data_IF_594365201291
#
_entry.id   IF_594365201291
#
_cell.length_a   1.000
_cell.length_b   1.000
_cell.length_c   1.000
_cell.angle_alpha   90.00
_cell.angle_beta   90.00
_cell.angle_gamma   90.00
#
_symmetry.space_group_name_H-M   'P 1'
#
loop_
_entity.id
_entity.type
_entity.pdbx_description
1 polymer ?
#
# COMPACT_ATOMS: atom_id res chain seq x y z
N UNK A 1 3.86 -33.31 -16.61
CA UNK A 1 4.27 -32.15 -17.84
C UNK A 1 5.07 -31.36 -17.80
N UNK A 2 5.58 -30.57 -18.65
CA UNK A 2 6.48 -29.31 -18.33
C UNK A 2 5.39 -28.36 -18.59
N UNK A 3 5.41 -27.28 -18.04
CA UNK A 3 4.17 -25.89 -17.85
C UNK A 3 3.95 -25.35 -19.53
N UNK A 4 4.22 -25.88 -20.57
CA UNK A 4 3.83 -25.53 -21.70
C UNK A 4 2.61 -24.42 -22.00
N UNK A 5 1.69 -25.02 -21.05
CA UNK A 5 0.20 -24.49 -21.62
C UNK A 5 0.08 -22.78 -20.50
N UNK A 6 1.14 -22.69 -19.21
CA UNK A 6 1.10 -21.75 -18.75
C UNK A 6 2.12 -20.91 -19.26
N UNK A 7 3.55 -20.56 -19.94
CA UNK A 7 3.93 -20.32 -20.98
C UNK A 7 3.36 -19.39 -21.85
N UNK A 8 2.41 -20.28 -22.89
CA UNK A 8 1.40 -19.68 -23.79
C UNK A 8 0.45 -18.90 -23.44
N UNK A 9 0.09 -19.05 -22.61
CA UNK A 9 -0.83 -17.90 -21.70
C UNK A 9 0.11 -16.26 -21.03
N UNK A 10 1.03 -16.57 -20.86
CA UNK A 10 2.32 -15.67 -20.56
C UNK A 10 2.53 -14.68 -21.39
N UNK A 11 2.97 -15.61 -22.28
CA UNK A 11 2.98 -14.62 -24.02
C UNK A 11 1.84 -13.77 -24.61
N UNK A 12 0.20 -14.68 -24.56
CA UNK A 12 -0.73 -13.79 -24.25
C UNK A 12 -0.90 -12.52 -24.05
N UNK A 13 -0.74 -12.86 -22.40
CA UNK A 13 -1.15 -11.90 -21.36
C UNK A 13 0.02 -10.71 -21.37
N UNK A 14 1.56 -10.80 -21.30
CA UNK A 14 2.61 -9.95 -22.38
C UNK A 14 2.10 -9.07 -23.87
N UNK A 15 1.69 -10.01 -24.83
CA UNK A 15 0.94 -9.17 -25.83
C UNK A 15 -0.01 -8.45 -25.74
N UNK A 16 -1.20 -8.56 -24.88
CA UNK A 16 -2.39 -7.81 -24.43
C UNK A 16 -2.04 -6.68 -23.47
N UNK A 17 -1.36 -6.91 -22.89
CA UNK A 17 -0.87 -5.40 -21.85
C UNK A 17 0.33 -4.46 -22.65
N UNK A 18 0.77 -5.41 -23.71
CA UNK A 18 2.03 -4.57 -24.57
C UNK A 18 1.38 -3.09 -25.20
N UNK A 19 0.36 -3.69 -25.66
CA UNK A 19 -0.60 -3.58 -26.65
C UNK A 19 -1.36 -1.72 -26.31
N UNK A 20 -1.91 -2.07 -24.85
CA UNK A 20 -2.21 -1.20 -23.60
C UNK A 20 -0.75 -0.39 -23.60
N UNK A 21 -0.34 -0.82 -23.13
CA UNK A 21 1.02 0.08 -22.82
C UNK A 21 1.46 1.09 -23.76
N UNK A 22 1.36 0.36 -25.00
CA UNK A 22 1.73 1.67 -26.04
C UNK A 22 1.03 2.57 -26.88
N UNK A 23 -0.16 2.23 -26.27
CA UNK A 23 -1.53 3.19 -26.44
C UNK A 23 -2.32 4.49 -25.50
N UNK A 24 -1.58 3.64 -23.93
CA UNK A 24 -2.17 4.49 -23.10
C UNK A 24 -1.72 5.98 -22.52
N UNK A 25 -2.14 6.52 -22.35
CA UNK A 25 -2.21 7.99 -22.23
C UNK A 25 -0.81 7.78 -20.89
N UNK A 26 -1.17 7.53 -19.83
CA UNK A 26 -0.29 7.26 -18.49
C UNK A 26 0.23 5.59 -18.44
N UNK A 27 1.43 5.48 -19.14
CA UNK A 27 1.92 4.01 -18.51
C UNK A 27 2.30 4.07 -17.29
N UNK A 28 2.03 3.02 -16.30
CA UNK A 28 2.43 3.11 -14.97
C UNK A 28 3.12 1.31 -14.62
N UNK A 29 3.89 1.79 -14.21
CA UNK A 29 4.61 0.51 -13.41
C UNK A 29 5.32 0.31 -12.27
N UNK A 30 4.97 -0.61 -11.71
CA UNK A 30 5.68 -1.17 -10.41
C UNK A 30 6.40 -2.64 -9.86
N UNK A 31 6.91 -3.05 -9.05
CA UNK A 31 7.17 -4.13 -8.48
C UNK A 31 6.47 -4.59 -7.29
N UNK A 32 5.27 -4.99 -6.71
CA UNK A 32 4.72 -5.54 -5.73
C UNK A 32 3.85 -6.59 -5.25
N UNK A 33 3.54 -7.02 -6.95
CA UNK A 33 3.05 -8.97 -6.53
C UNK A 33 2.27 -9.05 -7.81
N UNK A 34 2.23 -10.54 -7.73
CA UNK A 34 1.72 -11.18 -9.09
C UNK A 34 0.61 -11.41 -8.86
N UNK A 35 -0.60 -10.46 -9.51
CA UNK A 35 -1.68 -10.78 -9.66
C UNK A 35 -2.02 -11.46 -10.89
N UNK A 36 -1.44 -12.22 -11.51
CA UNK A 36 -1.86 -13.01 -12.66
C UNK A 36 -2.80 -13.46 -13.04
N UNK A 37 -3.63 -13.89 -12.09
CA UNK A 37 -5.05 -14.43 -12.06
C UNK A 37 -6.31 -13.64 -12.68
N UNK A 38 -6.21 -12.31 -11.78
CA UNK A 38 -6.93 -11.17 -11.88
C UNK A 38 -6.56 -10.84 -13.63
N UNK A 39 -5.45 -10.66 -13.96
CA UNK A 39 -5.34 -10.28 -15.37
C UNK A 39 -5.93 -11.52 -16.64
N UNK A 40 -5.88 -13.11 -16.32
CA UNK A 40 -5.86 -13.97 -16.76
C UNK A 40 -7.68 -13.59 -17.43
N UNK A 41 -8.46 -13.78 -15.46
CA UNK A 41 -9.43 -13.58 -15.75
C UNK A 41 -10.33 -12.24 -16.52
N UNK A 42 -9.35 -11.14 -16.38
CA UNK A 42 -9.92 -9.70 -17.42
C UNK A 42 -9.82 -9.89 -18.35
N UNK A 43 -9.15 -10.87 -19.07
CA UNK A 43 -8.59 -11.01 -19.90
C UNK A 43 -9.71 -12.22 -21.28
N UNK A 44 -10.47 -13.22 -20.25
CA UNK A 44 -11.08 -13.61 -20.43
C UNK A 44 -10.21 -15.37 -20.59
N UNK A 45 -8.81 -15.08 -20.33
CA UNK A 45 -8.40 -16.51 -20.08
C UNK A 45 -8.59 -17.73 -18.94
N UNK A 46 -8.13 -18.83 -19.40
CA UNK A 46 -8.63 -20.07 -18.31
C UNK A 46 -7.75 -19.41 -16.79
N UNK A 47 -8.23 -18.87 -15.64
CA UNK A 47 -7.54 -18.37 -14.62
C UNK A 47 -7.83 -20.03 -13.32
N UNK A 48 -6.71 -19.72 -12.52
CA UNK A 48 -6.75 -20.64 -11.28
C UNK A 48 -7.42 -19.76 -10.12
N UNK A 49 -8.94 -20.26 -9.48
CA UNK A 49 -9.25 -19.28 -8.52
C UNK A 49 -8.80 -19.63 -7.57
N UNK A 50 -7.86 -20.98 -6.76
CA UNK A 50 -7.11 -21.61 -6.21
C UNK A 50 -5.59 -20.69 -5.69
N UNK A 51 -5.25 -20.21 -6.93
CA UNK A 51 -3.82 -19.70 -6.70
C UNK A 51 -3.47 -18.54 -5.74
N UNK A 52 -2.30 -17.93 -5.44
CA UNK A 52 -2.53 -16.92 -4.55
C UNK A 52 -1.70 -16.31 -5.21
N UNK A 53 -1.28 -15.03 -4.61
CA UNK A 53 -0.59 -14.18 -5.36
C UNK A 53 0.41 -14.36 -4.38
N UNK A 54 1.61 -13.58 -4.93
CA UNK A 54 2.71 -13.13 -4.07
C UNK A 54 2.72 -11.76 -4.05
N UNK A 55 2.82 -11.56 -2.62
CA UNK A 55 2.83 -9.69 -2.71
C UNK A 55 4.38 -9.54 -1.83
N UNK A 56 5.32 -8.70 -2.58
CA UNK A 56 6.19 -8.18 -2.09
C UNK A 56 6.13 -6.93 -0.99
N UNK A 57 5.27 -6.40 -2.08
CA UNK A 57 4.60 -5.05 -1.11
C UNK A 57 3.17 -4.40 -1.37
N UNK A 58 2.20 -4.70 -0.51
CA UNK A 58 0.63 -3.86 -0.97
C UNK A 58 1.28 -2.92 -1.09
N UNK A 59 1.91 -1.73 -0.72
CA UNK A 59 2.54 -0.04 -0.74
C UNK A 59 2.49 0.36 -1.88
N UNK A 60 3.55 -0.84 -2.95
CA UNK A 60 3.99 -0.53 -4.22
C UNK A 60 2.44 -0.45 -4.98
N UNK A 61 1.98 -1.48 -4.57
CA UNK A 61 0.56 -2.25 -5.01
C UNK A 61 -0.80 -1.04 -5.55
N UNK A 62 -1.03 -0.69 -4.16
CA UNK A 62 -1.96 0.21 -3.45
C UNK A 62 -2.06 1.70 -4.57
N UNK A 63 -1.08 1.93 -4.05
CA UNK A 63 -0.18 3.62 -4.41
C UNK A 63 0.04 3.38 -6.34
N UNK A 64 0.33 2.30 -6.79
CA UNK A 64 0.25 2.06 -8.39
C UNK A 64 -1.33 2.32 -8.75
N UNK A 65 -2.03 1.15 -8.20
CA UNK A 65 -3.07 1.55 -8.66
C UNK A 65 -4.25 2.55 -8.30
N UNK A 66 -3.81 3.21 -7.07
CA UNK A 66 -4.23 4.64 -6.88
C UNK A 66 -4.28 5.40 -7.95
N UNK A 67 -2.94 5.74 -8.78
CA UNK A 67 -2.39 6.54 -10.31
C UNK A 67 -3.38 6.21 -11.47
N UNK A 68 -3.52 4.55 -11.66
CA UNK A 68 -4.28 4.40 -12.40
C UNK A 68 -5.80 4.87 -12.06
N UNK A 69 -6.67 4.28 -11.07
CA UNK A 69 -8.06 4.88 -10.54
C UNK A 69 -8.14 6.41 -11.01
N UNK A 70 -7.35 6.93 -10.49
CA UNK A 70 -7.06 8.71 -10.73
C UNK A 70 -7.38 8.73 -11.94
N UNK A 71 -6.50 8.26 -13.06
CA UNK A 71 -6.30 8.77 -14.55
C UNK A 71 -8.03 8.18 -15.23
N UNK A 72 -8.22 6.67 -14.55
CA UNK A 72 -9.42 6.64 -14.97
C UNK A 72 -10.75 7.01 -14.59
N UNK A 73 -11.14 7.77 -13.53
CA UNK A 73 -11.91 8.57 -13.09
C UNK A 73 -12.69 9.56 -14.11
N UNK A 74 -13.97 9.81 -14.23
CA UNK A 74 -14.03 11.24 -14.92
C UNK A 74 -13.81 12.70 -13.79
N UNK A 75 -13.07 13.31 -14.62
CA UNK A 75 -13.39 14.51 -13.76
C UNK A 75 -14.35 15.43 -13.36
N UNK A 76 -15.57 14.81 -14.02
CA UNK A 76 -16.80 15.48 -13.60
C UNK A 76 -17.85 14.54 -12.14
N UNK A 77 -16.99 13.61 -11.81
CA UNK A 77 -17.49 12.81 -11.14
C UNK A 77 -16.42 13.16 -9.72
N UNK A 78 -15.72 13.38 -9.55
CA UNK A 78 -15.07 14.08 -8.26
C UNK A 78 -15.78 14.40 -7.16
N UNK A 79 -16.56 14.99 -7.26
CA UNK A 79 -17.75 15.46 -6.13
C UNK A 79 -18.67 13.89 -5.37
N UNK A 80 -18.37 12.97 -6.26
CA UNK A 80 -19.26 11.57 -5.64
C UNK A 80 -18.28 10.31 -6.14
N UNK A 81 -17.04 10.49 -5.55
CA UNK A 81 -15.73 9.61 -5.71
C UNK A 81 -16.40 8.26 -4.85
N UNK A 82 -17.12 8.81 -3.93
CA UNK A 82 -17.95 7.39 -3.04
C UNK A 82 -18.54 6.69 -3.48
N UNK A 83 -18.96 7.11 -4.49
CA UNK A 83 -19.92 6.25 -5.64
C UNK A 83 -19.04 5.34 -6.38
N UNK A 84 -17.77 5.17 -6.37
CA UNK A 84 -17.19 4.53 -7.20
C UNK A 84 -16.55 2.78 -6.54
N UNK A 85 -17.26 1.93 -6.56
CA UNK A 85 -16.76 0.36 -6.47
C UNK A 85 -16.11 -0.20 -8.02
N UNK A 86 -14.52 -0.50 -7.62
CA UNK A 86 -14.09 -1.17 -8.76
C UNK A 86 -14.56 -0.26 -10.02
N UNK A 87 -13.53 0.70 -9.85
CA UNK A 87 -13.73 1.14 -11.54
C UNK A 87 -13.11 0.61 -12.84
N UNK A 88 -14.59 0.65 -13.97
CA UNK A 88 -13.47 0.14 -14.77
C UNK A 88 -12.35 0.50 -15.95
N UNK A 89 -11.63 -0.50 -15.73
CA UNK A 89 -10.09 0.18 -16.42
C UNK A 89 -10.26 1.14 -17.82
N UNK A 90 -9.68 1.87 -17.95
CA UNK A 90 -9.53 2.68 -18.96
C UNK A 90 -8.20 2.73 -19.52
N UNK A 91 -8.16 1.83 -20.74
CA UNK A 91 -7.01 1.71 -21.07
C UNK A 91 -6.04 2.63 -22.05
N UNK A 92 -7.22 3.65 -22.44
CA UNK A 92 -6.49 4.52 -23.15
C UNK A 92 -5.81 6.15 -22.19
N UNK A 93 -6.24 5.97 -20.72
CA UNK A 93 -6.02 6.79 -19.83
C UNK A 93 -4.94 6.38 -19.02
N UNK A 94 -4.99 5.20 -18.28
CA UNK A 94 -3.81 4.30 -18.02
C UNK A 94 -3.57 3.00 -18.08
N UNK A 95 -3.01 2.52 -17.84
CA UNK A 95 -2.70 1.17 -17.48
C UNK A 95 -1.81 0.34 -17.03
N UNK A 96 -1.51 0.06 -15.67
CA UNK A 96 -0.68 -0.56 -14.81
C UNK A 96 -0.12 -1.60 -15.15
N UNK A 97 0.97 -2.13 -14.81
CA UNK A 97 1.79 -3.57 -14.58
C UNK A 97 2.58 -3.58 -13.94
N UNK A 98 2.83 -5.12 -13.55
CA UNK A 98 4.16 -5.19 -12.87
C UNK A 98 4.60 -6.71 -13.45
N UNK A 99 6.08 -6.43 -13.56
CA UNK A 99 6.69 -7.54 -14.72
C UNK A 99 7.09 -8.69 -14.16
N UNK A 100 6.25 -9.00 -12.70
CA UNK A 100 6.60 -10.10 -12.37
C UNK A 100 5.45 -11.37 -12.67
N UNK A 101 4.11 -10.48 -13.19
CA UNK A 101 2.95 -11.01 -13.62
C UNK A 101 3.47 -11.64 -15.35
N UNK A 102 5.28 -11.67 -15.92
CA UNK A 102 5.54 -12.18 -16.89
C UNK A 102 6.44 -13.11 -16.34
N UNK A 103 7.03 -13.38 -15.38
CA UNK A 103 8.14 -14.14 -15.31
C UNK A 103 7.15 -15.74 -15.32
N UNK A 104 8.55 -16.32 -16.19
CA UNK A 104 8.27 -17.81 -16.69
C UNK A 104 8.34 -18.79 -15.14
N UNK A 105 7.40 -19.94 -15.35
CA UNK A 105 7.40 -20.70 -13.95
C UNK A 105 8.87 -21.26 -13.49
N UNK A 106 9.56 -21.89 -14.67
CA UNK A 106 10.95 -22.09 -13.83
C UNK A 106 12.11 -20.97 -13.56
N UNK A 107 11.44 -19.82 -13.47
CA UNK A 107 12.49 -18.58 -12.55
C UNK A 107 11.23 -18.79 -10.91
N UNK A 108 10.14 -18.66 -11.55
CA UNK A 108 9.38 -18.92 -10.07
C UNK A 108 9.02 -19.42 -9.04
N UNK A 109 9.55 -20.36 -8.94
CA UNK A 109 9.95 -21.33 -7.59
C UNK A 109 11.02 -20.39 -7.00
N UNK A 110 12.38 -20.32 -7.41
CA UNK A 110 13.62 -18.98 -7.03
C UNK A 110 13.17 -18.03 -6.44
N UNK A 111 11.81 -17.38 -6.88
CA UNK A 111 11.23 -15.99 -6.19
C UNK A 111 10.31 -16.40 -5.46
N UNK A 112 9.85 -17.61 -5.10
CA UNK A 112 8.63 -17.67 -4.17
C UNK A 112 9.82 -18.22 -2.93
N UNK A 113 10.51 -19.30 -2.94
CA UNK A 113 11.30 -19.36 -1.86
C UNK A 113 12.24 -18.21 -1.25
N UNK A 114 12.87 -17.35 -2.11
CA UNK A 114 13.54 -16.22 -1.69
C UNK A 114 12.22 -15.15 -1.17
N UNK A 115 10.87 -14.62 -0.84
CA UNK A 115 10.17 -14.45 -0.59
C UNK A 115 9.47 -14.64 0.87
N UNK A 116 9.56 -16.27 0.75
CA UNK A 116 9.43 -17.58 1.88
C UNK A 116 10.24 -16.96 2.43
N UNK A 117 11.82 -17.52 2.31
CA UNK A 117 13.13 -16.90 3.53
C UNK A 117 12.96 -15.77 3.73
N UNK A 118 12.59 -14.15 2.84
CA UNK A 118 12.66 -13.05 3.08
C UNK A 118 11.56 -12.79 4.44
N UNK A 119 10.78 -13.25 4.40
CA UNK A 119 9.31 -13.01 5.30
C UNK A 119 9.90 -13.46 6.23
N UNK A 120 10.32 -15.32 6.59
CA UNK A 120 10.98 -16.08 7.42
C UNK A 120 11.90 -15.07 8.42
N UNK A 121 12.81 -14.43 7.54
CA UNK A 121 14.17 -13.66 7.93
C UNK A 121 13.62 -12.80 8.40
N UNK A 122 12.65 -12.31 8.06
CA UNK A 122 12.26 -10.65 9.06
C UNK A 122 11.45 -10.76 9.68
N UNK A 123 10.46 -12.07 10.17
CA UNK A 123 10.21 -12.31 11.40
C UNK A 123 10.85 -13.36 12.52
N UNK A 124 11.78 -12.98 11.95
CA UNK A 124 12.97 -13.23 13.53
C UNK A 124 13.66 -12.44 13.77
N UNK A 125 13.93 -11.72 14.87
CA UNK A 125 14.97 -11.38 15.30
C UNK A 125 16.43 -11.01 15.06
N UNK A 126 16.63 -12.02 15.41
CA UNK A 126 18.21 -12.94 15.43
C UNK A 126 18.23 -12.73 13.86
N UNK A 127 17.99 -12.91 12.61
CA UNK A 127 18.38 -12.84 11.78
C UNK A 127 18.13 -11.56 10.65
N UNK A 128 17.42 -10.66 11.20
CA UNK A 128 17.62 -9.25 11.22
C UNK A 128 18.93 -8.95 11.20
N UNK A 129 19.78 -9.12 12.07
CA UNK A 129 20.98 -8.45 12.55
C UNK A 129 21.86 -9.16 11.64
N UNK A 130 21.50 -10.94 10.90
CA UNK A 130 22.47 -11.21 10.04
C UNK A 130 22.33 -10.29 8.81
N UNK A 131 20.95 -9.93 8.49
CA UNK A 131 20.51 -9.31 6.89
C UNK A 131 21.26 -7.90 6.81
N UNK A 132 21.35 -7.37 8.23
CA UNK A 132 21.91 -5.78 8.59
C UNK A 132 23.25 -5.65 8.20
N UNK A 133 24.11 -6.90 8.42
CA UNK A 133 25.69 -7.51 7.72
C UNK A 133 25.75 -7.81 6.33
N UNK A 134 24.96 -8.65 5.92
CA UNK A 134 25.03 -9.09 4.67
C UNK A 134 24.62 -8.30 3.41
N UNK A 135 23.98 -7.16 3.45
CA UNK A 135 23.26 -6.17 2.81
C UNK A 135 24.01 -5.09 2.28
N UNK A 136 25.93 -5.04 2.78
CA UNK A 136 26.62 -4.72 1.62
C UNK A 136 27.43 -5.44 0.54
N UNK A 137 27.19 -6.77 0.57
CA UNK A 137 28.08 -7.65 -0.09
C UNK A 137 27.19 -8.59 -1.22
N UNK A 138 25.83 -8.21 -1.05
CA UNK A 138 24.67 -9.65 -1.76
C UNK A 138 24.03 -8.54 -2.96
N UNK A 139 23.88 -6.96 -2.98
CA UNK A 139 23.52 -6.27 -3.43
C UNK A 139 24.00 -5.64 -5.11
N UNK A 140 24.58 -7.11 -5.92
CA UNK A 140 24.93 -6.90 -7.30
C UNK A 140 24.29 -8.24 -7.69
N UNK A 141 23.25 -7.74 -8.53
CA UNK A 141 21.88 -8.56 -9.11
C UNK A 141 21.10 -9.22 -8.22
N UNK A 142 19.89 -8.70 -7.52
CA UNK A 142 19.19 -9.61 -7.01
C UNK A 142 18.00 -10.46 -8.25
N UNK A 143 18.13 -11.64 -7.84
CA UNK A 143 17.54 -12.59 -8.85
C UNK A 143 16.33 -12.34 -9.14
N UNK A 144 15.19 -11.64 -8.66
CA UNK A 144 14.08 -10.69 -9.19
C UNK A 144 14.54 -9.61 -10.30
N UNK A 145 15.82 -8.80 -10.18
CA UNK A 145 15.95 -7.98 -11.05
C UNK A 145 15.92 -8.70 -12.62
N UNK A 146 16.57 -9.91 -12.68
CA UNK A 146 16.97 -10.68 -13.69
C UNK A 146 15.98 -11.45 -14.41
N UNK A 147 14.93 -11.78 -13.35
CA UNK A 147 13.83 -12.24 -13.60
C UNK A 147 12.58 -11.08 -14.31
N UNK A 148 12.79 -9.98 -13.56
CA UNK A 148 11.39 -9.21 -14.04
C UNK A 148 12.26 -8.33 -15.74
N UNK A 149 13.50 -8.16 -16.16
CA UNK A 149 14.19 -7.04 -16.89
C UNK A 149 13.38 -7.56 -18.04
N UNK A 150 13.75 -9.22 -18.44
CA UNK A 150 13.54 -9.47 -20.18
C UNK A 150 11.75 -8.56 -20.47
N UNK A 151 10.95 -9.36 -19.35
CA UNK A 151 9.50 -8.72 -19.50
C UNK A 151 9.36 -7.07 -19.30
N UNK A 152 9.90 -6.51 -18.65
CA UNK A 152 10.12 -4.90 -18.91
C UNK A 152 10.24 -4.12 -20.10
N UNK A 153 11.29 -4.65 -20.05
CA UNK A 153 12.23 -4.16 -21.64
C UNK A 153 11.35 -4.07 -22.66
N UNK A 154 10.54 -5.27 -22.77
CA UNK A 154 9.87 -5.79 -24.13
C UNK A 154 8.62 -5.29 -24.02
N UNK A 155 7.71 -4.66 -22.91
CA UNK A 155 6.43 -4.00 -22.57
C UNK A 155 6.69 -3.02 -23.32
N UNK A 156 7.77 -2.12 -22.54
CA UNK A 156 8.29 -0.43 -22.23
C UNK A 156 8.80 -0.92 -23.96
N UNK A 157 9.58 -1.26 -25.09
CA UNK A 157 10.03 -0.82 -26.23
C UNK A 157 9.67 -0.10 -26.97
N UNK A 158 9.03 0.33 -27.43
CA UNK A 158 7.67 1.55 -28.00
C UNK A 158 6.81 2.12 -27.10
N UNK A 159 7.34 2.37 -26.04
CA UNK A 159 6.81 3.13 -25.36
C UNK A 159 7.66 4.60 -24.97
N UNK A 160 6.86 5.90 -25.80
CA UNK A 160 7.84 6.92 -25.68
C UNK A 160 7.61 8.55 -24.75
N UNK A 161 5.97 7.98 -24.52
CA UNK A 161 6.11 8.77 -23.45
C UNK A 161 6.56 8.93 -22.14
N UNK A 162 6.55 10.00 -21.11
CA UNK A 162 7.01 9.47 -19.79
C UNK A 162 6.40 8.30 -19.04
N UNK A 163 6.75 7.17 -18.29
CA UNK A 163 6.63 6.12 -17.56
C UNK A 163 6.73 6.48 -16.42
N UNK A 164 5.56 6.43 -15.76
CA UNK A 164 5.49 6.20 -14.13
C UNK A 164 5.79 5.21 -13.32
N UNK A 165 7.10 5.50 -12.38
CA UNK A 165 7.80 3.92 -12.24
C UNK A 165 7.29 4.34 -10.48
N UNK A 166 6.74 3.41 -9.65
CA UNK A 166 6.72 3.36 -8.26
C UNK A 166 7.45 2.74 -7.44
N UNK A 167 8.78 2.03 -8.25
CA UNK A 167 9.61 1.11 -7.47
C UNK A 167 10.82 1.24 -8.63
N UNK A 168 11.69 1.65 -7.23
CA UNK A 168 13.57 2.19 -7.94
C UNK A 168 13.75 1.11 -8.96
N UNK A 169 13.84 0.19 -8.77
CA UNK A 169 14.27 -1.08 -9.59
C UNK A 169 13.97 -0.76 -11.36
N UNK A 170 12.40 -0.70 -11.37
CA UNK A 170 12.25 -0.86 -12.52
C UNK A 170 12.20 0.34 -13.32
N UNK A 171 12.22 1.97 -12.77
CA UNK A 171 12.80 3.06 -12.70
C UNK A 171 14.55 3.08 -13.19
N UNK A 172 14.91 2.58 -12.33
CA UNK A 172 16.14 2.36 -12.96
C UNK A 172 16.23 1.49 -13.69
N UNK A 173 15.93 0.56 -14.45
CA UNK A 173 16.45 -0.22 -15.75
C UNK A 173 15.66 0.61 -16.88
N UNK A 174 14.37 1.41 -16.61
CA UNK A 174 13.66 1.56 -17.79
C UNK A 174 15.01 3.17 -18.07
N UNK A 175 15.02 4.12 -17.30
CA UNK A 175 15.89 5.43 -17.33
C UNK A 175 17.34 4.77 -17.40
N UNK A 176 17.88 3.80 -17.64
CA UNK A 176 19.25 3.41 -17.63
C UNK A 176 19.31 3.20 -18.94
N UNK A 177 18.24 2.68 -19.97
CA UNK A 177 18.28 2.38 -21.34
C UNK A 177 17.66 3.55 -22.00
N UNK A 178 17.24 4.70 -21.65
CA UNK A 178 17.08 6.55 -21.99
C UNK A 178 15.49 6.04 -22.28
N UNK A 179 14.52 5.81 -21.19
CA UNK A 179 13.64 5.97 -21.27
C UNK A 179 13.11 7.27 -20.25
N UNK A 180 11.74 8.21 -20.46
CA UNK A 180 11.47 9.05 -19.95
C UNK A 180 10.72 8.70 -18.50
N UNK A 181 11.49 8.42 -17.42
CA UNK A 181 10.97 8.26 -15.94
C UNK A 181 10.50 8.93 -14.92
N UNK A 182 9.30 9.12 -14.55
CA UNK A 182 8.73 9.42 -13.52
C UNK A 182 8.55 8.89 -12.54
N UNK A 183 9.81 8.82 -11.48
CA UNK A 183 10.07 8.03 -10.81
C UNK A 183 9.60 8.56 -9.27
N UNK A 184 8.08 7.46 -8.88
CA UNK A 184 7.99 7.73 -7.76
C UNK A 184 8.61 7.27 -6.46
N UNK A 185 9.28 8.29 -5.03
CA UNK A 185 9.76 7.77 -3.93
C UNK A 185 8.65 7.35 -2.95
N UNK A 186 8.58 6.26 -2.81
CA UNK A 186 7.22 5.43 -2.77
C UNK A 186 7.37 5.56 -0.84
N UNK A 187 8.42 6.12 -0.29
CA UNK A 187 9.01 6.33 1.12
C UNK A 187 9.83 7.83 1.78
N UNK A 188 8.99 7.91 2.76
CA UNK A 188 9.48 9.39 3.09
C UNK A 188 11.31 9.25 3.22
N UNK A 189 11.74 7.68 3.60
CA UNK A 189 13.22 7.34 3.52
C UNK A 189 13.56 6.94 2.26
N UNK A 190 14.64 8.30 1.43
CA UNK A 190 15.13 8.15 -0.07
C UNK A 190 16.06 6.70 0.43
N UNK A 191 15.87 5.48 -0.34
CA UNK A 191 16.84 4.65 -0.44
C UNK A 191 18.03 4.84 -1.34
N UNK A 192 19.23 4.27 -1.47
CA UNK A 192 20.11 4.40 -2.29
C UNK A 192 19.80 4.32 -3.97
N UNK A 193 19.41 3.18 -3.60
CA UNK A 193 18.82 2.55 -5.15
C UNK A 193 17.99 3.67 -5.37
N UNK A 194 17.30 4.91 -5.48
CA UNK A 194 16.96 5.82 -5.79
C UNK A 194 17.97 6.89 -6.96
N UNK A 195 18.81 6.69 -6.20
CA UNK A 195 20.05 7.38 -7.09
C UNK A 195 21.38 7.38 -7.82
N UNK A 196 21.07 5.39 -8.08
CA UNK A 196 21.79 4.88 -9.10
C UNK A 196 21.93 5.69 -10.12
N UNK A 197 20.82 6.40 -10.81
CA UNK A 197 20.44 6.83 -12.27
C UNK A 197 20.12 8.43 -11.65
N UNK A 198 20.15 8.69 -11.02
CA UNK A 198 19.75 10.82 -10.47
C UNK A 198 20.13 11.43 -11.50
N UNK A 199 21.17 11.22 -11.83
CA UNK A 199 21.88 12.48 -12.75
C UNK A 199 21.79 12.16 -13.81
N UNK A 200 20.74 11.46 -14.45
CA UNK A 200 20.47 11.62 -16.06
C UNK A 200 19.22 12.80 -15.75
N UNK A 201 19.66 12.97 -17.25
CA UNK A 201 18.53 14.00 -17.25
C UNK A 201 16.60 12.93 -17.64
N UNK A 202 17.06 11.57 -18.28
CA UNK A 202 15.39 11.22 -18.45
C UNK A 202 14.73 10.98 -17.31
N UNK A 203 14.74 10.98 -15.78
CA UNK A 203 14.55 10.70 -14.84
C UNK A 203 13.88 11.95 -14.25
N UNK A 204 12.74 12.29 -13.79
CA UNK A 204 12.17 13.36 -12.91
C UNK A 204 11.79 12.42 -11.56
N UNK A 205 11.76 13.03 -10.23
CA UNK A 205 11.70 12.27 -8.94
C UNK A 205 10.07 12.84 -8.49
N UNK A 206 9.30 12.04 -7.85
CA UNK A 206 8.11 12.97 -7.16
C UNK A 206 8.63 12.50 -6.09
N UNK A 207 8.56 13.23 -4.99
CA UNK A 207 8.51 12.69 -3.57
C UNK A 207 7.41 13.67 -2.46
N UNK A 208 7.15 12.74 -1.09
CA UNK A 208 5.90 13.04 -0.84
C UNK A 208 5.77 14.37 0.05
N UNK A 209 7.13 14.85 0.73
CA UNK A 209 7.33 16.49 1.26
C UNK A 209 8.50 17.11 0.82
N UNK A 210 8.54 18.35 1.13
CA UNK A 210 9.79 19.33 1.49
C UNK A 210 10.81 18.54 1.88
N UNK A 211 10.60 17.87 3.46
CA UNK A 211 11.65 17.40 3.53
C UNK A 211 11.98 15.93 3.49
N UNK A 212 11.37 15.16 2.73
CA UNK A 212 12.05 13.96 1.60
C UNK A 212 12.69 14.79 0.26
N UNK A 213 12.11 15.51 -0.28
CA UNK A 213 13.08 16.47 -1.35
C UNK A 213 14.48 17.04 -0.60
N UNK A 214 14.40 17.51 0.50
CA UNK A 214 15.98 17.85 1.36
C UNK A 214 16.89 16.66 1.02
N UNK A 215 16.24 15.49 1.69
CA UNK A 215 17.06 14.50 2.31
C UNK A 215 17.53 13.48 1.00
N UNK A 216 16.64 13.81 -0.06
CA UNK A 216 17.12 13.41 -1.49
C UNK A 216 18.16 13.92 -2.22
N UNK A 217 18.33 15.36 -2.15
CA UNK A 217 18.87 15.74 -2.59
C UNK A 217 20.36 15.99 -1.33
N UNK A 218 20.59 15.97 -0.67
CA UNK A 218 21.38 15.84 0.46
C UNK A 218 21.82 14.43 0.23
N UNK A 219 21.73 13.46 0.33
CA UNK A 219 22.08 12.17 0.16
C UNK A 219 22.20 11.80 -1.48
N UNK A 220 21.82 12.72 -2.75
CA UNK A 220 22.64 12.61 -3.70
C UNK A 220 23.77 13.23 -3.83
N UNK A 221 24.27 14.51 -2.94
CA UNK A 221 25.42 14.79 -3.11
C UNK A 221 26.66 14.09 -1.93
N UNK A 222 26.20 13.54 -1.19
CA UNK A 222 26.73 13.28 -0.48
C UNK A 222 27.64 11.46 -1.51
N UNK A 223 26.51 10.97 -2.28
CA UNK A 223 26.75 10.27 -3.54
C UNK A 223 27.61 10.65 -4.62
N UNK A 224 27.87 11.54 -4.46
CA UNK A 224 28.72 12.77 -5.66
C UNK A 224 27.88 12.62 -6.78
N UNK A 225 26.18 12.66 -6.81
CA UNK A 225 25.58 12.40 -7.82
C UNK A 225 24.89 14.18 -8.41
N UNK A 226 24.98 14.87 -9.42
CA UNK A 226 24.54 15.75 -9.91
C UNK A 226 23.13 15.86 -10.29
N UNK A 227 22.28 15.93 -9.05
CA UNK A 227 20.78 15.97 -9.45
C UNK A 227 20.45 17.53 -9.51
N UNK A 228 19.42 17.98 -10.66
CA UNK A 228 19.00 19.50 -11.12
C UNK A 228 17.55 19.19 -9.79
N UNK A 229 18.05 20.06 -8.75
CA UNK A 229 16.98 20.22 -8.22
C UNK A 229 15.00 20.58 -8.30
N UNK A 230 15.18 21.04 -9.80
CA UNK A 230 13.63 21.09 -10.75
C UNK A 230 13.28 19.77 -10.86
N UNK A 231 14.03 18.80 -10.61
CA UNK A 231 13.94 17.28 -11.12
C UNK A 231 13.01 16.58 -9.86
N UNK A 232 13.33 17.18 -8.63
CA UNK A 232 12.83 16.93 -7.49
C UNK A 232 11.57 17.67 -7.09
N UNK A 233 10.58 16.84 -7.39
CA UNK A 233 8.95 17.68 -7.04
C UNK A 233 8.38 17.08 -5.84
N UNK A 234 7.97 18.21 -5.46
CA UNK A 234 7.19 17.45 -3.88
C UNK A 234 5.31 17.50 -4.86
N UNK A 235 5.19 16.32 -4.96
CA UNK A 235 3.75 15.59 -4.92
C UNK A 235 2.93 15.36 -4.24
N UNK A 236 3.17 15.07 -2.65
CA UNK A 236 2.57 14.21 -1.95
C UNK A 236 2.53 12.66 -2.19
N UNK A 237 1.81 11.70 -1.38
CA UNK A 237 1.60 10.44 -1.23
C UNK A 237 0.59 10.17 -2.43
N UNK A 238 0.85 9.21 -2.96
CA UNK A 238 -0.16 8.74 -4.30
C UNK A 238 -1.19 7.62 -3.22
N UNK A 239 -2.65 8.94 -3.03
CA UNK A 239 -3.65 7.97 -2.08
C UNK A 239 -4.93 8.14 -3.38
N UNK A 240 -5.08 6.65 -2.96
CA UNK A 240 -6.44 6.41 -3.96
C UNK A 240 -7.53 7.06 -3.87
N UNK A 241 -8.12 8.46 -4.75
CA UNK A 241 -9.04 9.15 -4.57
C UNK A 241 -10.59 8.75 -3.96
N UNK A 242 -10.70 7.69 -4.40
CA UNK A 242 -12.09 6.62 -3.34
C UNK A 242 -11.69 7.12 -2.15
N UNK A 243 -10.56 6.71 -1.37
CA UNK A 243 -10.14 6.68 0.09
C UNK A 243 -10.68 7.60 0.28
N UNK A 244 -9.88 9.24 -0.55
CA UNK A 244 -9.96 10.76 -0.11
C UNK A 244 -11.87 10.71 0.05
N UNK A 245 -12.24 10.34 -1.04
CA UNK A 245 -13.56 10.41 -0.86
C UNK A 245 -14.76 9.70 0.37
N UNK A 246 -14.09 8.57 0.80
CA UNK A 246 -14.72 8.13 1.95
C UNK A 246 -14.69 9.08 3.39
N UNK A 247 -13.99 10.17 3.39
CA UNK A 247 -13.93 11.09 4.74
C UNK A 247 -15.40 11.34 4.42
N UNK A 248 -16.28 11.69 3.57
CA UNK A 248 -17.38 12.01 3.50
C UNK A 248 -18.84 11.34 4.19
N UNK A 249 -18.38 10.42 4.41
CA UNK A 249 -18.80 9.29 5.07
C UNK A 249 -18.60 9.89 6.87
N UNK A 250 -17.69 10.30 6.98
CA UNK A 250 -17.18 10.63 8.34
C UNK A 250 -18.26 11.35 9.17
N UNK A 251 -17.95 11.49 10.25
CA UNK A 251 -18.13 12.76 11.32
C UNK A 251 -17.37 13.05 12.48
N UNK A 252 -16.99 14.11 13.04
CA UNK A 252 -16.66 13.80 14.39
C UNK A 252 -17.16 13.54 15.23
N UNK A 253 -18.69 13.43 15.57
CA UNK A 253 -19.51 12.96 15.99
C UNK A 253 -20.17 11.51 16.05
N UNK A 254 -19.40 10.91 15.06
CA UNK A 254 -19.69 9.22 15.00
C UNK A 254 -19.72 8.41 16.62
N UNK A 255 -19.05 8.88 17.51
CA UNK A 255 -18.09 8.32 18.27
C UNK A 255 -19.32 8.52 19.81
N UNK A 256 -20.44 9.47 19.15
CA UNK A 256 -21.44 10.11 20.13
C UNK A 256 -22.72 8.70 20.34
N UNK A 257 -22.97 7.85 19.21
CA UNK A 257 -24.25 7.34 18.89
C UNK A 257 -23.76 6.28 18.92
N UNK A 258 -22.59 5.82 18.19
CA UNK A 258 -22.09 4.24 17.82
C UNK A 258 -21.02 3.95 18.51
N UNK A 259 -20.72 2.50 18.77
CA UNK A 259 -19.24 2.41 19.15
C UNK A 259 -18.29 2.44 18.57
N UNK A 260 -16.84 2.66 18.91
CA UNK A 260 -15.85 2.93 18.31
C UNK A 260 -15.31 2.11 17.22
N UNK A 261 -15.34 2.18 15.93
CA UNK A 261 -14.78 1.32 14.63
C UNK A 261 -13.28 1.08 14.32
N UNK A 262 -12.92 -0.03 15.34
CA UNK A 262 -11.77 -0.24 14.77
C UNK A 262 -10.91 -1.27 13.87
N UNK A 263 -10.53 -0.81 12.67
CA UNK A 263 -9.60 -1.45 11.77
C UNK A 263 -8.04 -2.14 12.20
N UNK A 264 -7.78 -3.35 12.51
CA UNK A 264 -6.82 -3.76 12.69
C UNK A 264 -6.16 -4.57 11.71
N UNK A 265 -4.58 -3.85 11.20
CA UNK A 265 -4.31 -4.40 9.98
C UNK A 265 -3.07 -5.24 10.29
N UNK A 266 -2.49 -6.06 9.28
CA UNK A 266 -1.22 -7.04 8.70
C UNK A 266 -0.40 -6.41 8.06
N UNK A 267 0.92 -5.87 8.44
CA UNK A 267 2.10 -5.23 7.77
C UNK A 267 2.30 -6.15 6.54
N UNK A 268 3.12 -5.84 5.32
CA UNK A 268 3.02 -6.92 4.12
C UNK A 268 4.09 -7.53 4.25
N UNK A 269 4.83 -8.05 5.11
CA UNK A 269 6.49 -8.17 5.79
C UNK A 269 5.38 -9.50 6.86
N UNK A 270 4.37 -9.59 7.61
CA UNK A 270 3.99 -10.09 8.51
C UNK A 270 4.40 -9.96 9.77
N UNK A 271 5.68 -9.00 10.02
CA UNK A 271 6.31 -8.57 10.91
C UNK A 271 5.35 -8.48 12.67
N UNK A 272 4.08 -8.11 12.27
CA UNK A 272 3.25 -7.82 13.32
C UNK A 272 2.50 -8.95 13.89
N UNK A 273 2.52 -10.09 13.59
CA UNK A 273 1.80 -10.94 13.87
C UNK A 273 1.13 -11.39 15.28
N UNK A 274 2.52 -11.18 16.05
CA UNK A 274 2.68 -11.74 17.48
C UNK A 274 1.90 -10.06 18.61
N UNK A 275 1.63 -9.27 17.84
CA UNK A 275 1.22 -7.54 17.96
C UNK A 275 0.01 -7.72 18.19
N UNK A 276 -0.40 -8.29 16.76
CA UNK A 276 -1.91 -8.76 16.30
C UNK A 276 -2.38 -9.31 17.33
N UNK A 277 -1.99 -10.64 17.58
CA UNK A 277 -2.68 -11.30 18.74
C UNK A 277 -2.62 -10.96 19.66
N UNK A 278 -2.02 -10.42 20.61
CA UNK A 278 -1.76 -9.45 21.90
C UNK A 278 -2.94 -8.27 22.16
N UNK A 279 -3.10 -7.67 20.74
CA UNK A 279 -3.75 -6.62 20.51
C UNK A 279 -5.76 -7.56 20.52
N UNK A 280 -5.46 -8.47 19.96
CA UNK A 280 -7.19 -9.25 19.68
C UNK A 280 -7.50 -9.84 21.07
N UNK A 281 -6.40 -10.12 21.71
CA UNK A 281 -6.93 -10.86 23.12
C UNK A 281 -7.29 -9.97 24.00
N UNK A 282 -6.69 -8.47 23.89
CA UNK A 282 -7.21 -8.10 25.15
C UNK A 282 -8.13 -6.65 24.43
N UNK A 283 -8.82 -6.89 23.67
CA UNK A 283 -9.76 -5.95 23.25
C UNK A 283 -11.08 -7.16 22.73
N UNK A 284 -10.96 -8.01 22.84
CA UNK A 284 -11.97 -9.25 22.31
C UNK A 284 -13.22 -9.26 23.55
N UNK A 285 -12.92 -9.37 24.53
CA UNK A 285 -13.89 -8.49 25.92
C UNK A 285 -14.53 -7.49 25.79
N UNK A 286 -14.08 -6.46 25.22
CA UNK A 286 -15.09 -5.06 24.94
C UNK A 286 -15.77 -5.34 23.66
N UNK A 287 -15.34 -6.15 22.86
CA UNK A 287 -16.33 -6.80 21.31
C UNK A 287 -17.60 -7.42 22.40
N UNK A 288 -17.58 -7.99 23.31
CA UNK A 288 -18.39 -8.70 24.26
C UNK A 288 -19.60 -7.94 25.14
N UNK A 289 -19.03 -6.79 26.25
CA UNK A 289 -19.71 -6.42 26.37
C UNK A 289 -21.45 -6.16 26.23
N UNK A 290 -21.81 -4.91 27.54
CA UNK A 290 -23.70 -4.32 26.74
C UNK A 290 -23.41 -2.97 27.71
N UNK A 291 -23.16 -2.21 26.82
CA UNK A 291 -23.49 -1.97 25.75
C UNK A 291 -22.01 -2.27 25.47
N UNK A 292 -21.75 -2.41 23.87
CA UNK A 292 -20.51 -3.04 23.10
C UNK A 292 -19.67 -1.08 22.96
N UNK A 293 -18.71 -0.90 23.36
CA UNK A 293 -18.03 0.11 23.12
C UNK A 293 -17.11 -0.49 22.14
N UNK A 294 -17.10 -1.24 21.46
CA UNK A 294 -15.98 -1.04 20.40
C UNK A 294 -16.31 -2.26 19.52
N UNK A 295 -16.44 -2.03 18.27
CA UNK A 295 -16.71 -3.14 16.77
C UNK A 295 -15.20 -3.39 16.28
N UNK A 296 -14.79 -4.26 15.82
CA UNK A 296 -13.29 -4.66 14.79
C UNK A 296 -13.63 -5.28 13.22
N UNK A 297 -12.85 -4.76 12.58
CA UNK A 297 -12.29 -5.29 11.59
C UNK A 297 -11.39 -5.37 11.37
N UNK A 298 -11.03 -6.77 11.16
CA UNK A 298 -9.20 -7.43 10.78
C UNK A 298 -9.53 -7.30 9.52
N UNK A 299 -8.37 -6.74 9.08
CA UNK A 299 -7.63 -7.17 7.90
C UNK A 299 -6.18 -8.14 7.24
N UNK A 300 -6.13 -9.34 6.97
CA UNK A 300 -5.37 -9.99 7.06
C UNK A 300 -4.38 -10.38 5.51
N UNK A 301 -5.17 -9.73 4.80
CA UNK A 301 -4.40 -10.02 3.48
C UNK A 301 -4.63 -11.09 2.70
N UNK A 302 -3.71 -11.30 1.92
CA UNK A 302 -3.25 -12.49 1.28
C UNK A 302 -2.63 -13.47 2.36
N UNK A 303 -2.16 -13.05 3.75
CA UNK A 303 -1.70 -13.87 5.15
C UNK A 303 -2.66 -14.73 5.27
N UNK A 304 -2.70 -16.40 5.12
CA UNK A 304 -2.94 -17.54 5.13
C UNK A 304 -2.85 -17.18 6.89
N UNK A 305 -1.40 -17.22 7.24
CA UNK A 305 -1.38 -17.74 8.71
C UNK A 305 -2.01 -16.66 9.69
N UNK A 306 -1.83 -15.70 9.51
CA UNK A 306 -3.11 -13.88 9.97
C UNK A 306 -4.38 -14.62 9.92
N UNK A 307 -4.85 -15.29 8.75
CA UNK A 307 -6.41 -16.02 8.78
C UNK A 307 -6.85 -16.75 9.79
N UNK A 308 -5.96 -17.48 9.75
CA UNK A 308 -5.94 -18.83 10.91
C UNK A 308 -5.87 -18.40 11.98
N UNK A 309 -5.32 -17.45 12.38
CA UNK A 309 -4.59 -16.93 13.88
C UNK A 309 -6.08 -16.15 14.38
N UNK A 310 -7.06 -15.77 13.81
CA UNK A 310 -7.90 -14.44 13.73
C UNK A 310 -8.67 -15.47 13.69
N UNK A 311 -9.55 -16.41 12.71
CA UNK A 311 -10.27 -17.30 12.80
C UNK A 311 -10.15 -18.26 14.56
N UNK A 312 -9.10 -18.45 14.86
CA UNK A 312 -8.81 -19.04 16.06
C UNK A 312 -8.89 -18.35 17.29
N UNK A 313 -8.68 -17.46 16.98
CA UNK A 313 -8.79 -16.20 18.35
C UNK A 313 -10.81 -16.30 18.33
N UNK A 314 -11.32 -15.76 17.15
CA UNK A 314 -12.82 -15.25 17.48
C UNK A 314 -13.58 -16.93 17.59
N UNK A 315 -12.68 -18.04 17.69
CA UNK A 315 -13.43 -19.63 17.62
C UNK A 315 -13.96 -19.44 19.50
N UNK A 316 -11.98 -19.32 19.73
CA UNK A 316 -11.63 -19.33 20.72
C UNK A 316 -12.54 -18.34 22.31
N UNK A 317 -12.75 -16.94 21.52
CA UNK A 317 -13.69 -16.02 22.49
C UNK A 317 -15.09 -16.37 22.23
N UNK A 318 -15.51 -17.11 21.23
CA UNK A 318 -17.31 -17.50 20.69
C UNK A 318 -17.30 -16.25 20.15
N UNK A 319 -16.98 -14.94 19.55
CA UNK A 319 -17.34 -14.48 18.37
C UNK A 319 -17.42 -14.52 16.82
N UNK A 320 -18.51 -14.24 16.62
CA UNK A 320 -19.09 -14.93 15.23
C UNK A 320 -18.15 -13.76 14.01
N UNK A 321 -17.53 -14.22 12.96
CA UNK A 321 -17.42 -13.05 12.13
C UNK A 321 -18.25 -13.38 11.10
N UNK A 322 -18.97 -12.15 11.02
CA UNK A 322 -19.53 -11.52 10.17
C UNK A 322 -19.89 -11.02 8.42
N UNK A 323 -20.34 -11.17 7.67
CA UNK A 323 -20.17 -10.60 6.23
C UNK A 323 -19.76 -8.89 6.49
N UNK A 324 -18.94 -8.48 5.14
CA UNK A 324 -18.27 -7.68 5.12
C UNK A 324 -19.34 -6.61 5.22
N UNK A 325 -20.80 -6.93 4.50
CA UNK A 325 -21.83 -6.18 4.29
C UNK A 325 -22.43 -5.32 5.66
N UNK A 326 -22.33 -6.21 7.02
CA UNK A 326 -22.46 -6.01 7.56
C UNK A 326 -22.03 -4.93 8.35
N UNK A 327 -22.23 -3.59 8.45
CA UNK A 327 -21.71 -2.60 8.93
C UNK A 327 -21.98 -2.15 10.65
N UNK A 328 -22.90 -3.09 10.73
CA UNK A 328 -23.04 -3.43 12.38
C UNK A 328 -22.43 -4.19 13.13
N UNK A 329 -21.94 -5.29 12.35
CA UNK A 329 -21.50 -6.37 12.53
C UNK A 329 -19.90 -6.01 13.82
N UNK A 330 -20.50 -6.47 14.65
CA UNK A 330 -19.01 -6.31 15.81
C UNK A 330 -17.51 -7.38 15.09
N UNK A 331 -17.36 -7.91 14.90
CA UNK A 331 -16.16 -8.67 14.19
C UNK A 331 -16.33 -9.16 13.09
N UNK A 332 -15.26 -8.68 12.14
CA UNK A 332 -15.29 -8.73 10.97
C UNK A 332 -13.73 -9.07 10.29
N UNK A 333 -13.83 -9.93 9.23
CA UNK A 333 -12.51 -10.17 8.65
C UNK A 333 -12.38 -10.23 7.10
N UNK A 334 -11.50 -9.33 6.25
CA UNK A 334 -10.90 -9.01 5.28
C UNK A 334 -9.88 -9.95 5.47
N UNK A 335 -9.44 -10.90 3.64
CA UNK A 335 -8.75 -11.63 4.01
C UNK A 335 -9.03 -12.78 2.07
N UNK A 336 -8.30 -13.63 1.70
CA UNK A 336 -8.36 -13.66 0.04
C UNK A 336 -7.18 -14.06 -0.81
N UNK A 337 -7.15 -14.24 -1.76
CA UNK A 337 -5.76 -14.74 -2.46
C UNK A 337 -5.54 -13.98 -3.41
N UNK A 338 -6.55 -13.36 -3.63
CA UNK A 338 -5.70 -11.77 -4.71
C UNK A 338 -5.78 -10.69 -3.96
N UNK A 339 -4.82 -10.00 -4.43
CA UNK A 339 -4.37 -8.63 -3.72
C UNK A 339 -5.21 -7.32 -4.37
N UNK A 340 -5.50 -7.92 -5.63
CA UNK A 340 -6.54 -6.43 -6.70
C UNK A 340 -8.19 -6.57 -5.53
N UNK A 341 -8.56 -7.60 -5.32
CA UNK A 341 -9.83 -7.88 -4.96
C UNK A 341 -9.33 -7.23 -3.08
N UNK A 342 -8.76 -7.93 -2.54
CA UNK A 342 -8.47 -7.34 -1.44
C UNK A 342 -8.09 -5.83 -1.12
N UNK A 343 -7.71 -4.83 -2.39
CA UNK A 343 -7.05 -3.34 -2.07
C UNK A 343 -9.16 -2.69 -2.17
N UNK A 344 -9.56 -3.79 -2.76
CA UNK A 344 -11.40 -3.22 -3.47
C UNK A 344 -12.27 -2.96 -1.54
N UNK A 345 -11.63 -4.37 -1.27
CA UNK A 345 -12.78 -5.24 -0.29
C UNK A 345 -12.12 -3.74 1.23
N UNK A 346 -10.41 -3.18 1.05
CA UNK A 346 -10.61 -2.61 1.92
C UNK A 346 -11.00 -1.28 1.55
N UNK A 347 -10.91 -0.47 0.23
CA UNK A 347 -11.74 0.50 -0.34
C UNK A 347 -13.14 0.90 -0.07
N UNK A 348 -13.78 -0.29 0.09
CA UNK A 348 -15.17 0.14 -0.10
C UNK A 348 -15.63 -0.66 2.02
N UNK A 349 -14.98 -1.24 2.78
CA UNK A 349 -15.38 -1.74 3.47
C UNK A 349 -14.98 -1.22 4.96
N UNK A 350 -13.84 -1.08 5.07
CA UNK A 350 -12.61 -0.68 6.09
C UNK A 350 -12.55 0.90 6.11
N UNK A 351 -12.03 1.47 4.74
CA UNK A 351 -11.39 2.80 4.87
C UNK A 351 -12.62 3.77 5.67
N UNK A 352 -13.76 3.43 4.93
CA UNK A 352 -15.38 4.52 4.96
C UNK A 352 -15.77 4.17 6.43
N UNK A 353 -15.92 2.79 6.79
CA UNK A 353 -15.95 2.40 7.55
C UNK A 353 -15.32 3.24 9.62
N UNK A 354 -13.92 2.47 9.41
CA UNK A 354 -13.35 2.81 10.79
C UNK A 354 -13.29 4.25 11.47
N UNK A 355 -13.03 4.06 12.51
CA UNK A 355 -12.84 5.37 13.08
C UNK A 355 -11.51 5.51 13.44
N UNK A 356 -10.68 4.59 13.82
CA UNK A 356 -9.11 4.53 14.13
C UNK A 356 -9.18 3.24 13.39
N UNK A 357 -7.12 3.14 13.23
CA UNK A 357 -6.64 1.71 12.29
C UNK A 357 -5.68 1.53 13.50
N UNK A 358 -5.33 0.46 14.30
CA UNK A 358 -4.09 -0.59 14.51
C UNK A 358 -3.38 -0.61 13.53
N UNK A 359 -2.39 0.10 12.97
CA UNK A 359 -1.41 -0.33 11.57
C UNK A 359 0.07 -0.18 12.12
N UNK A 360 0.86 -0.83 11.47
CA UNK A 360 2.09 -0.59 10.97
C UNK A 360 2.16 0.86 9.83
N UNK A 361 3.36 1.98 10.89
CA UNK A 361 3.49 2.58 10.18
C UNK A 361 3.60 2.53 8.75
N UNK A 362 3.09 2.21 7.89
CA UNK A 362 3.26 2.10 6.39
C UNK A 362 2.75 2.74 5.21
N UNK A 363 3.13 3.02 4.14
CA UNK A 363 3.50 3.95 3.39
C UNK A 363 1.90 3.80 2.59
N UNK A 364 1.11 2.62 3.00
CA UNK A 364 -0.38 2.23 2.25
C UNK A 364 -1.32 2.20 3.34
N UNK A 365 -1.38 1.30 4.30
CA UNK A 365 -2.09 1.76 5.40
C UNK A 365 -2.16 3.40 6.69
N UNK A 366 -1.01 3.33 6.58
CA UNK A 366 -1.28 4.74 7.43
C UNK A 366 -1.51 6.05 6.44
N UNK A 367 -0.67 6.23 5.21
CA UNK A 367 -1.80 7.17 4.77
C UNK A 367 -2.92 7.03 4.37
N UNK A 368 -3.13 5.72 3.29
CA UNK A 368 -4.51 5.34 2.96
C UNK A 368 -5.42 5.87 4.53
N UNK A 369 -5.56 5.18 5.45
CA UNK A 369 -6.04 5.66 6.57
C UNK A 369 -6.68 7.09 7.09
N UNK A 370 -5.21 7.46 7.51
CA UNK A 370 -5.35 9.10 7.49
C UNK A 370 -6.19 9.82 6.19
N UNK A 371 -5.81 9.58 4.79
CA UNK A 371 -6.56 10.40 4.28
C UNK A 371 -8.11 10.27 4.09
N UNK A 372 -8.38 9.06 4.49
CA UNK A 372 -9.81 8.56 4.78
C UNK A 372 -10.37 9.06 5.80
N UNK A 373 -9.71 9.60 6.52
CA UNK A 373 -10.04 10.36 7.89
C UNK A 373 -10.50 9.55 9.00
N UNK A 374 -9.19 8.55 9.12
CA UNK A 374 -9.03 7.77 10.39
C UNK A 374 -8.19 8.31 11.22
N UNK A 375 -8.16 7.98 12.65
CA UNK A 375 -6.95 8.19 13.60
C UNK A 375 -6.40 6.76 13.36
N UNK A 376 -5.34 7.20 14.06
CA UNK A 376 -3.93 6.30 13.77
C UNK A 376 -3.71 5.42 15.09
N UNK A 377 -3.24 4.46 15.55
CA UNK A 377 -2.80 3.65 16.73
C UNK A 377 -1.43 2.84 15.89
N UNK A 378 0.23 3.26 16.01
CA UNK A 378 0.90 2.57 15.33
C UNK A 378 1.49 1.62 16.06
N UNK A 379 1.37 0.47 15.69
CA UNK A 379 2.26 -0.89 16.04
C UNK A 379 3.69 -0.35 15.58
N UNK A 380 4.77 -1.03 16.37
CA UNK A 380 6.29 -1.36 16.89
C UNK A 380 6.50 -0.94 15.07
N UNK A 381 7.35 0.21 14.66
CA UNK A 381 8.48 0.33 13.35
C UNK A 381 9.41 -0.93 13.54
N UNK A 382 9.47 -1.07 12.16
CA UNK A 382 10.46 -2.04 11.81
C UNK A 382 11.61 -1.52 11.97
N UNK A 383 11.64 -0.37 10.65
CA UNK A 383 12.67 0.40 10.44
C UNK A 383 12.84 1.83 10.31
N UNK A 384 13.75 2.19 10.03
CA UNK A 384 13.72 3.93 9.68
C UNK A 384 12.81 4.56 9.05
N UNK A 385 12.62 3.81 7.89
CA UNK A 385 11.07 4.37 7.05
C UNK A 385 10.02 4.72 7.66
N UNK A 386 9.30 3.30 9.09
CA UNK A 386 8.39 3.09 9.53
C UNK A 386 8.23 4.44 10.80
N UNK A 387 9.65 4.92 11.00
CA UNK A 387 9.85 5.70 12.21
C UNK A 387 9.54 6.61 11.25
N UNK A 388 9.66 7.19 10.19
CA UNK A 388 9.44 8.67 9.87
C UNK A 388 8.04 8.50 9.29
N UNK A 389 7.35 7.88 8.99
CA UNK A 389 6.20 7.51 8.97
C UNK A 389 5.09 7.79 10.10
N UNK A 390 5.17 7.51 11.46
CA UNK A 390 4.88 7.22 12.34
C UNK A 390 4.85 8.66 12.90
N UNK A 391 6.16 9.40 12.79
CA UNK A 391 6.70 10.71 13.29
C UNK A 391 5.94 12.20 12.72
N UNK A 392 5.79 11.86 11.26
CA UNK A 392 4.61 12.63 10.57
C UNK A 392 3.22 12.67 10.98
N UNK A 393 2.40 11.56 11.12
CA UNK A 393 1.75 11.43 11.79
C UNK A 393 1.48 11.67 12.98
N UNK A 394 2.38 11.47 13.94
CA UNK A 394 2.35 11.94 15.68
C UNK A 394 2.41 13.70 15.70
N UNK A 395 3.18 14.54 14.12
CA UNK A 395 3.28 15.92 14.25
C UNK A 395 2.01 16.24 14.07
N UNK A 396 0.88 15.44 13.08
CA UNK A 396 -0.02 16.38 12.59
C UNK A 396 -1.06 15.61 13.62
N UNK A 397 -0.87 15.35 14.69
CA UNK A 397 -2.10 14.58 15.73
C UNK A 397 -2.60 13.78 15.37
N UNK A 398 -2.49 13.42 14.32
CA UNK A 398 -3.51 11.68 13.67
C UNK A 398 -3.19 10.60 14.30
N UNK A 399 -1.88 10.61 14.41
CA UNK A 399 -1.38 9.27 15.05
C UNK A 399 -1.00 9.34 16.48
N UNK A 400 -0.89 8.02 17.17
CA UNK A 400 -0.10 7.89 17.76
C UNK A 400 0.20 6.29 18.34
N UNK A 401 1.74 5.82 18.87
CA UNK A 401 2.13 4.86 19.40
C UNK A 401 1.04 3.88 19.78
N UNK A 402 0.62 2.51 19.56
CA UNK A 402 -0.06 1.58 20.46
C UNK A 402 0.74 1.23 21.45
N UNK A 403 0.04 1.21 23.14
CA UNK A 403 0.63 0.64 23.88
C UNK A 403 0.00 -0.89 23.67
N UNK A 404 0.81 -1.82 23.29
CA UNK A 404 0.40 -3.41 23.10
C UNK A 404 0.30 -3.98 24.59
N UNK A 405 1.12 -3.98 24.99
CA UNK A 405 0.98 -4.58 26.49
C UNK A 405 -0.84 -3.97 27.35
N UNK A 406 -0.74 -3.12 26.78
CA UNK A 406 -1.95 -1.93 28.03
C UNK A 406 -2.93 -1.35 26.53
N UNK A 407 -2.82 -1.79 25.54
CA UNK A 407 -3.97 -1.56 24.40
C UNK A 407 -5.25 -1.41 25.36
N UNK A 408 -6.06 -2.20 25.64
CA UNK A 408 -7.11 -1.95 26.36
C UNK A 408 -7.36 -0.59 27.10
N UNK A 409 -6.57 -0.70 28.01
CA UNK A 409 -6.35 -0.05 28.88
C UNK A 409 -6.37 1.54 28.41
N UNK A 410 -5.31 1.98 27.28
CA UNK A 410 -4.99 3.02 25.76
C UNK A 410 -6.25 2.77 25.48
N UNK A 411 -7.30 2.22 24.41
CA UNK A 411 -8.56 1.94 24.19
C UNK A 411 -9.68 3.25 25.13
N UNK A 412 -9.80 2.87 26.33
CA UNK A 412 -10.91 3.26 27.23
C UNK A 412 -10.22 4.55 27.23
N UNK A 413 -9.38 4.65 28.19
CA UNK A 413 -8.86 6.33 28.32
C UNK A 413 -8.51 7.05 27.18
N UNK A 414 -8.39 6.93 25.73
CA UNK A 414 -8.98 7.49 24.81
C UNK A 414 -9.90 7.82 24.27
N UNK A 415 -10.76 6.85 24.50
CA UNK A 415 -12.39 6.75 24.35
C UNK A 415 -12.96 8.21 25.60
N UNK A 416 -12.47 8.57 26.65
CA UNK A 416 -12.92 9.19 27.12
C UNK A 416 -13.17 10.97 27.08
N UNK A 417 -14.12 11.43 27.03
CA UNK A 417 -14.36 13.02 26.60
C UNK A 417 -13.50 13.55 27.74
N UNK A 418 -12.57 14.88 27.79
CA UNK A 418 -12.07 15.88 28.15
C UNK A 418 -13.34 16.34 28.36
N UNK A 419 -13.05 16.91 30.50
CA UNK A 419 -14.37 17.83 30.59
C UNK A 419 -14.11 19.52 30.21
N UNK A 420 -13.24 19.95 29.63
CA UNK A 420 -13.32 21.13 29.05
C UNK A 420 -13.55 21.64 27.73
N UNK A 421 -13.12 20.32 26.69
CA UNK A 421 -13.48 20.36 25.45
C UNK A 421 -14.25 19.45 25.32
N UNK A 422 -15.09 19.11 25.89
CA UNK A 422 -16.14 17.34 25.52
C UNK A 422 -16.01 16.51 24.47
N UNK A 423 -14.60 16.24 23.95
CA UNK A 423 -14.08 14.88 23.03
C UNK A 423 -13.41 14.70 23.45
N UNK A 424 -13.43 13.23 23.25
CA UNK A 424 -11.80 12.47 23.39
C UNK A 424 -10.92 12.19 22.22
N UNK A 425 -9.81 11.63 22.58
CA UNK A 425 -8.86 11.33 21.58
C UNK A 425 -8.81 11.21 20.71
N UNK A 426 -10.17 10.34 20.12
CA UNK A 426 -10.29 9.48 18.48
C UNK A 426 -10.92 10.68 18.10
N UNK A 427 -12.18 11.51 18.61
CA UNK A 427 -12.65 12.66 17.70
C UNK A 427 -11.70 13.80 17.10
N UNK A 428 -10.70 14.14 18.37
CA UNK A 428 -9.95 15.01 17.99
C UNK A 428 -8.59 14.65 16.89
N UNK A 429 -8.52 13.53 17.08
CA UNK A 429 -7.85 12.77 15.92
C UNK A 429 -8.22 12.88 14.70
N UNK A 430 -9.41 12.36 14.60
CA UNK A 430 -10.27 12.25 13.54
C UNK A 430 -10.89 13.61 12.96
N UNK A 431 -11.08 14.64 13.78
CA UNK A 431 -11.03 16.00 13.07
C UNK A 431 -9.52 16.61 12.78
N UNK A 432 -8.65 16.22 13.06
CA UNK A 432 -7.27 16.15 12.34
C UNK A 432 -7.18 15.94 10.86
N UNK A 433 -7.65 14.46 10.95
CA UNK A 433 -7.11 13.46 9.60
C UNK A 433 -8.31 14.14 8.81
N UNK A 434 -9.67 14.22 9.21
CA UNK A 434 -10.47 15.43 7.90
C UNK A 434 -9.86 16.72 8.27
N UNK A 435 -9.14 17.24 8.56
CA UNK A 435 -8.67 18.83 8.29
C UNK A 435 -6.84 18.31 7.80
N UNK A 436 -6.56 17.10 7.01
CA UNK A 436 -5.09 17.29 6.92
C UNK A 436 -4.45 17.88 5.77
N UNK A 437 -3.75 18.64 5.52
CA UNK A 437 -3.17 19.35 4.46
C UNK A 437 -3.73 18.43 3.28
N UNK A 438 -3.63 19.66 1.91
CA UNK A 438 -4.28 19.20 0.46
C UNK A 438 -2.81 17.96 -0.26
N UNK A 439 -1.41 18.12 0.41
CA UNK A 439 -0.79 17.75 0.22
C UNK A 439 -0.41 15.78 0.31
N UNK A 440 -1.20 15.68 1.04
CA UNK A 440 -1.66 13.65 1.89
C UNK A 440 -2.67 13.62 1.17
N UNK A 441 -3.36 14.52 -0.01
CA UNK A 441 -4.60 14.08 -0.41
C UNK A 441 -4.88 13.87 -1.79
N UNK A 442 -3.62 14.42 -2.75
CA UNK A 442 -3.90 14.97 -4.26
C UNK A 442 -2.59 14.19 -4.98
N UNK A 443 -1.74 13.16 -4.25
CA UNK A 443 -0.36 12.85 -4.67
C UNK A 443 -0.74 12.08 -5.95
N UNK A 444 -1.93 11.55 -6.35
CA UNK A 444 -2.11 10.90 -7.38
C UNK A 444 -2.06 11.76 -8.52
N UNK A 445 -3.16 12.76 -8.22
CA UNK A 445 -3.20 13.91 -9.25
C UNK A 445 -1.95 14.63 -9.75
N UNK A 446 -1.09 14.99 -8.11
CA UNK A 446 0.03 15.68 -9.38
C UNK A 446 1.14 14.76 -9.40
N UNK A 447 1.24 13.55 -9.33
CA UNK A 447 2.27 12.68 -10.35
C UNK A 447 1.65 12.69 -11.61
N UNK A 448 0.49 12.60 -12.05
CA UNK A 448 -0.29 12.17 -13.29
C UNK A 448 -0.08 14.08 -14.06
N UNK A 449 -0.07 14.57 -13.42
CA UNK A 449 0.04 16.21 -13.74
C UNK A 449 1.63 16.33 -14.13
N UNK A 450 2.50 16.16 -13.58
CA UNK A 450 3.81 16.10 -13.70
C UNK A 450 4.24 15.33 -14.96
N UNK A 451 3.50 13.90 -15.12
CA UNK A 451 3.84 12.78 -15.79
C UNK A 451 3.31 13.99 -17.68
N UNK A 452 2.48 14.04 -17.51
CA UNK A 452 1.40 15.35 -18.26
C UNK A 452 2.63 16.07 -18.75
N UNK A 453 2.66 17.08 -17.93
CA UNK A 453 3.86 18.20 -18.57
C UNK A 453 4.81 18.00 -19.28
N UNK A 454 5.10 16.78 -18.76
CA UNK A 454 7.22 16.23 -19.75
C UNK A 454 6.87 15.72 -21.03
N UNK A 455 5.52 15.76 -21.58
CA UNK A 455 5.22 15.18 -22.60
C UNK A 455 5.54 16.17 -23.42
#
# INVERSE_FOLDING_TARGET
MPNTLLDSQLDTLLAQDRRFIESTEFPIVTVSSSFREDLKQFYGMEHDPNMRDVVFSRAHFSMAFAMAVEAWLPQKDRQHLEKYIAPQPNAKRAWFIDPTNYVQSKDWSKIQTIEYIGRKLARNSFLKWVKDRIDTFARNRLPITTAITPPLLHLFQHVHRPIISLHYEVGNILAGVGKHVVQVVTDPHVRDQYLDHADLPNIKFCVFDEKTKSDFLEKAALFGKHVDEKRVIVTGPPVCPRVVGARKKKSIHDLRRRPLRICITTGGLGTNKEEVRKILSELLDLVRKRPEPIHILCYAGTQHDFTLMIQDIAKKEHITIEPLENENAKFRLIHGKHIVELNEQLIQYAFPWADVFITKPSGDMAYDAAAAGCSLLFLTPWGEWEKNIQEVFEQQGVGRKAEIEHIKTQVNVLSVRALHNNESWFEHAKEKALNLPALFLHGSENILNIAKEWK
#
